data_IF_116082613477
#
_entry.id   IF_116082613477
#
_cell.length_a   1.000
_cell.length_b   1.000
_cell.length_c   1.000
_cell.angle_alpha   90.00
_cell.angle_beta   90.00
_cell.angle_gamma   90.00
#
_symmetry.space_group_name_H-M   'P 1'
#
loop_
_entity.id
_entity.type
_entity.pdbx_description
1 polymer ?
#
# COMPACT_ATOMS: atom_id res chain seq x y z
N UNK A 1 -1.40 15.23 -34.77
CA UNK A 1 -0.46 14.95 -34.16
C UNK A 1 -0.19 15.73 -32.83
N UNK A 2 -0.25 17.11 -32.43
CA UNK A 2 -0.07 17.34 -30.99
C UNK A 2 -1.81 17.25 -30.20
N UNK A 3 -2.59 16.82 -30.93
CA UNK A 3 -3.68 16.74 -30.03
C UNK A 3 -3.88 15.42 -29.17
N UNK A 4 -3.17 14.26 -29.72
CA UNK A 4 -3.14 13.27 -28.56
C UNK A 4 -2.18 13.35 -27.42
N UNK A 5 -1.44 14.74 -27.49
CA UNK A 5 -0.81 14.77 -26.45
C UNK A 5 -1.26 15.46 -24.61
N UNK A 6 -2.41 16.03 -25.14
CA UNK A 6 -3.15 16.81 -24.59
C UNK A 6 -4.32 16.22 -23.46
N UNK A 7 -4.67 15.17 -23.56
CA UNK A 7 -5.78 14.29 -23.09
C UNK A 7 -5.36 13.25 -22.70
N UNK A 8 -4.11 13.29 -21.54
CA UNK A 8 -3.93 12.58 -20.47
C UNK A 8 -4.16 12.87 -19.27
N UNK A 9 -5.56 13.13 -18.93
CA UNK A 9 -5.84 13.47 -17.56
C UNK A 9 -5.33 12.53 -16.49
N UNK A 10 -4.27 12.43 -16.06
CA UNK A 10 -4.07 11.90 -14.72
C UNK A 10 -4.56 12.22 -13.79
N UNK A 11 -5.86 11.82 -13.52
CA UNK A 11 -7.16 11.94 -12.82
C UNK A 11 -6.18 11.05 -11.43
N UNK A 12 -4.95 11.59 -10.57
CA UNK A 12 -4.71 11.62 -9.22
C UNK A 12 -5.89 11.88 -8.62
N UNK A 13 -6.57 10.72 -8.50
CA UNK A 13 -7.89 10.76 -6.93
C UNK A 13 -7.21 10.87 -6.29
N UNK A 14 -6.83 11.74 -5.51
CA UNK A 14 -6.41 11.84 -3.95
C UNK A 14 -7.19 11.86 -2.74
N UNK A 15 -8.17 10.67 -3.13
CA UNK A 15 -9.33 10.34 -2.00
C UNK A 15 -7.90 9.65 -0.62
N UNK A 16 -8.28 10.10 0.63
CA UNK A 16 -7.70 9.57 1.45
C UNK A 16 -7.96 8.12 1.58
N UNK A 17 -6.76 7.31 1.52
CA UNK A 17 -7.40 5.92 1.27
C UNK A 17 -8.20 5.48 2.46
N UNK A 18 -9.16 4.51 3.07
CA UNK A 18 -9.88 4.00 3.84
C UNK A 18 -9.10 3.71 4.87
N UNK A 19 -7.82 2.64 4.82
CA UNK A 19 -6.84 2.47 5.84
C UNK A 19 -6.17 3.59 6.34
N UNK A 20 -5.89 4.95 6.05
CA UNK A 20 -5.57 6.50 6.24
C UNK A 20 -6.09 6.73 7.16
N UNK A 21 -7.61 6.72 7.27
CA UNK A 21 -8.75 7.22 8.07
C UNK A 21 -8.78 6.16 9.20
N UNK A 22 -8.80 4.55 8.74
CA UNK A 22 -8.78 3.78 10.11
C UNK A 22 -7.38 3.49 10.88
N UNK A 23 -6.23 4.25 10.18
CA UNK A 23 -4.98 4.27 11.02
C UNK A 23 -5.24 5.39 12.11
N UNK A 24 -5.66 6.49 11.92
CA UNK A 24 -6.27 7.37 12.54
C UNK A 24 -6.85 7.04 14.06
N UNK A 25 -8.61 6.37 13.52
CA UNK A 25 -9.19 6.21 14.28
C UNK A 25 -8.91 5.14 15.46
N UNK A 26 -7.76 4.29 15.06
CA UNK A 26 -7.01 3.35 15.69
C UNK A 26 -6.48 4.15 16.77
N UNK A 27 -5.31 5.26 16.35
CA UNK A 27 -4.61 5.95 17.10
C UNK A 27 -5.19 6.59 17.91
N UNK A 28 -6.65 7.37 17.91
CA UNK A 28 -7.14 7.82 18.45
C UNK A 28 -7.79 7.07 19.94
N UNK A 29 -8.66 5.91 19.70
CA UNK A 29 -8.49 4.88 20.36
C UNK A 29 -7.73 4.48 21.54
N UNK A 30 -6.11 4.13 20.92
CA UNK A 30 -5.20 3.80 21.62
C UNK A 30 -4.67 5.07 22.71
N UNK A 31 -4.98 6.56 22.38
CA UNK A 31 -4.51 7.41 23.15
C UNK A 31 -5.74 7.69 24.36
N UNK A 32 -7.33 7.54 24.22
CA UNK A 32 -8.14 7.35 25.01
C UNK A 32 -8.42 6.35 25.90
N UNK A 33 -7.67 5.25 25.60
CA UNK A 33 -6.93 4.49 26.69
C UNK A 33 -7.96 2.95 26.90
N UNK A 34 -9.25 2.89 25.28
CA UNK A 34 -9.71 1.48 25.22
C UNK A 34 -9.20 0.57 24.84
N UNK A 35 -7.35 0.83 24.13
CA UNK A 35 -6.99 -0.29 24.09
C UNK A 35 -5.41 -0.73 24.29
N UNK A 36 -4.79 -1.39 25.09
CA UNK A 36 -3.89 -1.61 26.09
C UNK A 36 -2.66 -2.03 24.98
N UNK A 37 -3.21 -2.60 23.86
CA UNK A 37 -2.49 -2.89 23.05
C UNK A 37 -1.09 -2.55 22.51
N UNK A 38 0.75 -2.98 22.01
CA UNK A 38 1.61 -2.09 21.49
C UNK A 38 1.39 -1.36 20.22
N UNK A 39 2.33 -0.42 19.78
CA UNK A 39 1.99 0.91 19.01
C UNK A 39 1.85 0.49 17.83
N UNK A 40 3.03 -1.05 17.57
CA UNK A 40 3.20 -1.46 16.10
C UNK A 40 1.97 -1.70 15.55
N UNK A 41 1.12 -2.26 16.50
CA UNK A 41 -0.44 -3.31 16.40
C UNK A 41 -1.13 -2.15 15.82
N UNK A 42 -1.36 -0.62 16.20
CA UNK A 42 -2.01 0.43 16.35
C UNK A 42 -1.67 0.86 14.57
N UNK A 43 -0.72 0.68 14.51
CA UNK A 43 -0.02 1.26 12.97
C UNK A 43 -0.04 -0.06 11.96
N UNK A 44 -0.99 -1.24 12.56
CA UNK A 44 -1.08 -2.12 11.51
C UNK A 44 -1.96 -1.74 10.36
N UNK A 45 -3.08 -1.05 10.23
CA UNK A 45 -3.35 -0.51 9.06
C UNK A 45 -2.81 0.43 8.02
N UNK A 46 -1.20 1.00 8.57
CA UNK A 46 -0.73 1.49 7.68
C UNK A 46 0.51 0.65 7.12
N UNK A 47 0.72 -0.44 7.71
CA UNK A 47 1.94 -1.38 7.44
C UNK A 47 1.81 -2.35 6.57
N UNK A 48 0.83 -2.77 6.87
CA UNK A 48 -0.13 -4.08 6.86
C UNK A 48 -0.08 -4.52 4.24
N UNK A 49 -0.51 -3.05 4.02
CA UNK A 49 -0.50 -2.98 2.45
C UNK A 49 0.79 -2.88 1.97
N UNK A 50 1.78 -2.55 3.15
CA UNK A 50 2.97 -2.25 2.70
C UNK A 50 3.60 -4.31 2.05
N UNK A 51 3.48 -4.80 3.57
CA UNK A 51 3.99 -5.81 4.02
C UNK A 51 3.45 -7.08 2.82
N UNK A 52 1.84 -6.69 2.82
CA UNK A 52 1.07 -7.52 1.52
C UNK A 52 1.59 -7.32 0.19
N UNK A 53 2.20 -5.95 -0.14
CA UNK A 53 2.65 -5.64 -1.19
C UNK A 53 4.05 -6.35 -1.50
N UNK A 54 4.86 -6.39 -0.48
CA UNK A 54 6.10 -6.70 -0.48
C UNK A 54 6.07 -8.50 -0.47
N UNK A 55 5.31 -8.96 0.19
CA UNK A 55 5.14 -10.46 0.34
C UNK A 55 4.32 -10.75 -0.98
N UNK A 56 3.91 -10.39 -2.14
CA UNK A 56 3.26 -10.49 -3.59
C UNK A 56 4.25 -10.12 -4.85
N UNK A 57 5.19 -9.16 -4.63
CA UNK A 57 5.60 -8.56 -5.67
C UNK A 57 7.18 -9.29 -5.50
N UNK A 58 7.46 -9.50 -4.37
CA UNK A 58 9.08 -10.01 -4.77
C UNK A 58 9.11 -11.57 -4.88
N UNK A 59 8.47 -12.77 -4.57
CA UNK A 59 8.26 -13.51 -5.22
C UNK A 59 7.75 -13.97 -6.77
N UNK A 60 6.86 -12.79 -7.72
CA UNK A 60 6.88 -12.48 -8.33
C UNK A 60 7.75 -11.97 -9.47
N UNK A 61 8.98 -11.04 -8.97
CA UNK A 61 9.90 -10.53 -9.25
C UNK A 61 11.44 -12.00 -9.75
N UNK A 62 10.98 -13.07 -8.28
CA UNK A 62 12.02 -13.74 -8.29
C UNK A 62 11.44 -15.27 -9.60
N UNK A 63 10.27 -15.44 -9.30
CA UNK A 63 9.71 -16.33 -10.74
C UNK A 63 9.80 -15.87 -11.84
N UNK A 64 10.09 -14.55 -12.37
CA UNK A 64 9.79 -13.88 -13.37
C UNK A 64 11.48 -13.32 -13.87
N UNK A 65 12.32 -13.17 -12.90
CA UNK A 65 13.70 -13.23 -12.95
C UNK A 65 14.19 -14.84 -13.17
N UNK A 66 13.31 -15.88 -12.65
CA UNK A 66 14.18 -16.99 -12.87
C UNK A 66 13.54 -17.69 -14.27
N UNK A 67 12.21 -17.72 -14.33
CA UNK A 67 11.69 -17.90 -15.94
C UNK A 67 12.53 -17.24 -17.09
N UNK A 68 13.20 -16.15 -17.29
CA UNK A 68 14.32 -15.28 -18.03
C UNK A 68 15.23 -15.76 -17.94
N UNK A 69 15.78 -16.42 -17.02
CA UNK A 69 17.08 -17.43 -17.14
C UNK A 69 17.34 -18.55 -17.48
N UNK A 70 16.02 -19.40 -18.01
CA UNK A 70 15.60 -20.78 -18.17
C UNK A 70 15.61 -21.01 -19.55
N UNK A 71 15.34 -19.39 -20.34
CA UNK A 71 14.89 -19.68 -21.72
C UNK A 71 16.13 -18.50 -22.79
N UNK A 72 17.13 -18.68 -21.83
CA UNK A 72 18.15 -17.52 -22.61
C UNK A 72 19.38 -18.83 -22.03
#
# INVERSE_FOLDING_TARGET
MVLARVFRSRFIAGGFSFFGMLAILFSGLKLTGYIDWEWIWVLAPLWIPFVLGIAIVLPLQVLAKVSRSRFR
#
